data_IF_893973496778
#
_entry.id   IF_893973496778
#
_cell.length_a   1.000
_cell.length_b   1.000
_cell.length_c   1.000
_cell.angle_alpha   90.00
_cell.angle_beta   90.00
_cell.angle_gamma   90.00
#
_symmetry.space_group_name_H-M   'P 1'
#
loop_
_entity.id
_entity.type
_entity.pdbx_description
1 polymer ?
#
# COMPACT_ATOMS: atom_id res chain seq x y z
N UNK A 1 13.26 1.05 10.26
CA UNK A 1 12.01 0.50 9.55
C UNK A 1 10.70 1.80 9.53
N UNK A 2 10.55 2.92 8.35
CA UNK A 2 9.93 3.67 7.82
C UNK A 2 8.70 3.18 7.77
N UNK A 3 7.62 3.60 7.77
CA UNK A 3 6.29 3.77 8.09
C UNK A 3 6.22 3.33 5.98
N UNK A 4 6.65 3.63 5.32
CA UNK A 4 6.50 3.38 3.71
C UNK A 4 6.68 1.68 3.69
N UNK A 5 7.58 1.44 4.30
CA UNK A 5 8.61 -0.20 4.45
C UNK A 5 7.31 -1.12 5.02
N UNK A 6 6.84 -0.16 6.34
CA UNK A 6 5.89 -0.80 6.88
C UNK A 6 4.41 -1.45 5.79
N UNK A 7 4.07 -0.21 5.22
CA UNK A 7 3.11 -0.49 4.41
C UNK A 7 3.41 -1.46 3.27
N UNK A 8 4.47 -1.39 2.67
CA UNK A 8 4.86 -2.57 1.75
C UNK A 8 4.86 -3.67 2.45
N UNK A 9 5.41 -4.50 2.96
CA UNK A 9 5.16 -5.82 3.85
C UNK A 9 3.78 -5.79 3.90
N UNK A 10 2.96 -4.87 4.78
CA UNK A 10 1.56 -5.57 5.01
C UNK A 10 0.93 -5.53 3.75
N UNK A 11 1.10 -4.60 2.74
CA UNK A 11 0.18 -5.13 1.36
C UNK A 11 0.97 -6.67 0.78
N UNK A 12 2.46 -6.65 0.54
CA UNK A 12 2.87 -8.18 0.56
C UNK A 12 1.79 -9.31 1.37
N UNK A 13 1.71 -9.24 2.70
CA UNK A 13 1.04 -9.90 3.50
C UNK A 13 -0.45 -10.10 3.47
N UNK A 14 -1.12 -9.04 2.17
CA UNK A 14 -2.23 -8.98 2.28
C UNK A 14 -3.43 -8.75 3.24
N UNK A 15 -2.70 -7.63 4.32
CA UNK A 15 -3.42 -7.00 5.37
C UNK A 15 -3.60 -6.29 5.63
N UNK A 16 -5.25 -6.05 5.21
CA UNK A 16 -6.05 -4.88 5.09
C UNK A 16 -6.17 -3.77 6.00
N UNK A 17 -6.18 -4.35 7.51
CA UNK A 17 -6.57 -3.58 8.37
C UNK A 17 -5.14 -2.73 8.75
N UNK A 18 -3.94 -3.45 8.22
CA UNK A 18 -2.33 -2.51 9.11
C UNK A 18 -2.44 -1.77 8.18
N UNK A 19 -2.60 -2.01 6.92
CA UNK A 19 -2.27 -1.41 5.58
C UNK A 19 -2.95 -0.30 5.95
N UNK A 20 -4.21 0.03 6.05
CA UNK A 20 -5.40 1.47 7.02
C UNK A 20 -4.27 2.01 7.61
N UNK A 21 -4.20 1.40 8.57
CA UNK A 21 -3.42 1.90 9.88
C UNK A 21 -2.17 2.35 9.80
N UNK A 22 -1.14 2.22 8.94
CA UNK A 22 -0.08 2.66 8.49
C UNK A 22 -0.05 3.83 7.73
N UNK A 23 -1.07 3.38 6.68
CA UNK A 23 -1.36 4.62 5.37
C UNK A 23 -2.11 5.85 6.43
N UNK A 24 -2.99 5.69 7.17
CA UNK A 24 -3.19 6.60 8.20
C UNK A 24 -2.02 7.54 8.88
N UNK A 25 -1.15 6.53 9.66
CA UNK A 25 -0.25 6.76 10.24
C UNK A 25 0.86 7.66 9.37
N UNK A 26 1.25 7.37 8.16
CA UNK A 26 2.24 8.00 7.46
C UNK A 26 1.75 9.44 7.04
N UNK A 27 0.22 9.62 6.70
CA UNK A 27 -0.24 10.55 6.70
C UNK A 27 -0.56 12.11 7.80
N UNK A 28 -0.64 11.00 8.89
CA UNK A 28 -0.11 12.08 10.32
C UNK A 28 0.68 12.55 10.14
N UNK A 29 2.15 11.43 9.82
CA UNK A 29 3.52 12.00 9.99
C UNK A 29 3.67 13.49 9.15
N UNK A 30 2.70 13.75 8.04
CA UNK A 30 2.67 14.27 6.96
C UNK A 30 3.70 14.36 6.01
N UNK A 31 3.72 12.90 5.58
CA UNK A 31 4.44 12.24 4.28
C UNK A 31 3.65 12.94 3.03
N UNK A 32 4.27 12.83 2.13
CA UNK A 32 3.28 13.16 0.61
C UNK A 32 3.01 12.16 0.42
N UNK A 33 1.69 12.02 -0.27
CA UNK A 33 0.43 10.97 -0.36
C UNK A 33 1.39 9.94 -1.93
N UNK A 34 1.68 11.17 -2.35
CA UNK A 34 2.05 10.24 -3.64
C UNK A 34 3.51 8.99 -3.42
N UNK A 35 4.31 9.92 -2.59
CA UNK A 35 5.64 8.94 -1.47
C UNK A 35 4.36 7.28 -1.06
N UNK A 36 3.42 7.89 -0.15
CA UNK A 36 2.83 6.66 0.16
C UNK A 36 2.14 5.75 -0.61
N UNK A 37 1.49 6.41 -2.00
CA UNK A 37 1.39 5.49 -2.94
C UNK A 37 2.26 5.55 -3.76
N UNK A 38 3.84 5.68 -4.42
CA UNK A 38 4.63 4.99 -4.93
C UNK A 38 5.29 3.69 -4.02
N UNK A 39 5.88 4.72 -2.66
CA UNK A 39 6.66 3.70 -2.08
C UNK A 39 6.32 2.63 -1.66
N UNK A 40 4.78 2.80 -1.00
CA UNK A 40 4.60 2.00 -0.10
C UNK A 40 3.22 1.17 -0.70
N UNK A 41 2.66 1.70 -1.05
CA UNK A 41 1.71 0.74 -1.85
C UNK A 41 1.67 -0.17 -3.64
N UNK A 42 2.36 1.07 -4.23
CA UNK A 42 2.76 0.04 -5.42
C UNK A 42 4.32 -0.37 -5.33
N UNK A 43 5.09 -0.31 -4.70
CA UNK A 43 5.83 -0.70 -4.34
C UNK A 43 5.79 -2.12 -3.57
N UNK A 44 5.12 -2.07 -3.33
CA UNK A 44 4.48 -3.73 -2.74
C UNK A 44 4.10 -4.55 -3.69
N UNK A 45 2.78 -3.83 -4.25
CA UNK A 45 2.66 -4.74 -5.65
C UNK A 45 3.43 -5.48 -6.60
N UNK A 46 4.40 -4.33 -6.60
CA UNK A 46 5.46 -4.75 -7.49
C UNK A 46 6.89 -5.62 -6.64
N UNK A 47 6.62 -6.41 -5.54
CA UNK A 47 7.17 -7.09 -4.89
C UNK A 47 6.25 -8.38 -5.09
N UNK A 48 5.23 -8.41 -4.77
CA UNK A 48 4.16 -9.28 -5.29
C UNK A 48 3.72 -9.75 -6.56
N UNK A 49 4.16 -8.69 -7.78
CA UNK A 49 4.26 -9.21 -9.05
C UNK A 49 5.59 -9.98 -9.69
N UNK A 50 6.96 -9.44 -8.85
CA UNK A 50 8.09 -10.27 -9.12
C UNK A 50 7.95 -11.47 -8.43
N UNK A 51 7.37 -11.71 -7.21
CA UNK A 51 7.15 -13.04 -6.47
C UNK A 51 6.27 -13.77 -7.40
N UNK A 52 5.02 -13.49 -7.52
CA UNK A 52 4.03 -14.09 -8.80
C UNK A 52 4.74 -14.72 -10.30
N UNK A 53 6.07 -13.94 -10.97
CA UNK A 53 6.69 -14.44 -11.82
C UNK A 53 7.44 -15.11 -11.25
N UNK A 54 8.13 -15.55 -10.13
CA UNK A 54 8.94 -16.51 -9.62
C UNK A 54 8.53 -17.63 -9.21
N UNK A 55 7.39 -18.22 -9.33
CA UNK A 55 6.10 -19.04 -9.03
C UNK A 55 6.39 -18.88 -7.10
N UNK A 56 6.70 -17.67 -6.79
CA UNK A 56 6.10 -17.90 -5.14
C UNK A 56 5.71 -17.37 -4.32
N UNK A 57 4.42 -17.10 -5.06
CA UNK A 57 3.02 -16.60 -4.75
C UNK A 57 1.88 -16.86 -5.58
N UNK A 58 0.66 -16.99 -5.56
CA UNK A 58 -0.74 -17.82 -6.05
C UNK A 58 -1.37 -16.59 -6.45
N UNK A 59 -2.00 -16.77 -7.18
CA UNK A 59 -3.37 -15.63 -7.08
C UNK A 59 -3.84 -15.51 -6.09
N UNK A 60 -4.49 -16.28 -4.89
CA UNK A 60 -4.90 -16.30 -3.99
C UNK A 60 -4.27 -14.84 -3.56
N UNK A 61 -2.96 -15.04 -3.16
CA UNK A 61 -2.35 -14.15 -2.54
C UNK A 61 -1.90 -12.77 -3.32
N UNK A 62 -1.94 -12.75 -4.41
CA UNK A 62 -2.20 -11.12 -5.44
C UNK A 62 -3.51 -11.01 -5.02
N UNK A 63 -4.59 -11.32 -4.80
CA UNK A 63 -5.85 -10.82 -4.66
C UNK A 63 -5.83 -10.60 -3.11
N UNK A 64 -5.00 -11.20 -2.51
CA UNK A 64 -5.20 -10.50 -1.08
C UNK A 64 -4.51 -8.63 -0.95
N UNK A 65 -3.16 -8.87 -1.51
CA UNK A 65 -2.17 -7.49 -1.76
C UNK A 65 -2.94 -6.86 -2.99
N UNK A 66 -3.75 -7.01 -3.62
CA UNK A 66 -4.85 -5.99 -4.23
C UNK A 66 -5.52 -5.51 -3.37
N UNK A 67 -6.46 -6.14 -2.84
CA UNK A 67 -7.57 -5.67 -1.55
C UNK A 67 -7.10 -4.83 -0.56
N UNK A 68 -5.77 -5.26 0.14
CA UNK A 68 -4.45 -4.59 1.09
C UNK A 68 -4.68 -2.89 0.32
N UNK A 69 -3.93 -3.25 -1.02
CA UNK A 69 -3.75 -1.57 -1.77
C UNK A 69 -5.01 -0.91 -2.34
N UNK A 70 -5.93 -1.83 -2.30
CA UNK A 70 -7.20 -0.61 -2.92
C UNK A 70 -7.98 0.03 -1.47
N UNK A 71 -7.76 -0.58 -0.31
CA UNK A 71 -7.78 -0.16 1.27
C UNK A 71 -7.23 0.71 1.43
N UNK A 72 -5.54 1.14 1.23
CA UNK A 72 -4.94 1.90 0.66
C UNK A 72 -5.43 3.09 0.60
N UNK A 73 -5.33 2.59 -0.56
CA UNK A 73 -5.82 3.79 -1.86
C UNK A 73 -6.90 4.67 -1.29
N UNK A 74 -8.31 3.77 -0.61
CA UNK A 74 -9.36 4.08 0.04
C UNK A 74 -9.37 5.37 1.26
N UNK A 75 -7.89 5.16 1.51
CA UNK A 75 -7.73 6.05 2.53
C UNK A 75 -6.77 7.52 2.13
N UNK A 76 -5.83 7.23 1.15
CA UNK A 76 -5.50 8.27 0.35
C UNK A 76 -6.26 9.14 -0.10
N UNK A 77 -6.97 8.56 -1.44
CA UNK A 77 -8.34 8.93 -2.22
C UNK A 77 -8.59 10.49 -1.44
N UNK A 78 -9.33 10.31 -0.38
CA UNK A 78 -9.86 11.47 -0.12
C UNK A 78 -9.27 12.65 0.75
N UNK A 79 -7.76 12.40 0.66
CA UNK A 79 -6.64 12.93 1.63
C UNK A 79 -6.02 13.88 0.37
N UNK A 80 -5.76 13.11 -0.96
CA UNK A 80 -5.28 13.44 -2.17
C UNK A 80 -6.70 14.87 -3.00
N UNK A 81 -7.37 13.94 -2.87
CA UNK A 81 -8.72 15.25 -2.99
C UNK A 81 -8.71 16.36 -2.41
N UNK A 82 -8.85 16.37 -0.85
CA UNK A 82 -8.45 16.96 -0.01
C UNK A 82 -7.74 18.38 -0.19
N UNK A 83 -6.36 17.92 -0.52
CA UNK A 83 -4.73 17.93 -0.54
C UNK A 83 -4.72 18.95 -1.77
N UNK A 84 -5.80 19.10 -2.72
CA UNK A 84 -6.09 19.75 -4.15
C UNK A 84 -5.26 19.28 -5.14
N UNK A 85 -4.83 18.12 -5.30
CA UNK A 85 -3.85 17.46 -6.33
C UNK A 85 -5.07 17.22 -7.43
N UNK A 86 -5.38 18.12 -8.32
CA UNK A 86 -5.91 17.93 -9.61
C UNK A 86 -4.93 17.62 -10.49
#
# INVERSE_FOLDING_TARGET
>A
MTVLEQIKEQVIAGSVKKVKEYTDAAVAQGLDVSMILNDGLIAGMNVIGALFKKDEVYVPEVLMAARAMHTGLAVIKPLIASAGLK
#
